data_IF_272450220330
#
_entry.id   IF_272450220330
#
_cell.length_a   1.000
_cell.length_b   1.000
_cell.length_c   1.000
_cell.angle_alpha   90.00
_cell.angle_beta   90.00
_cell.angle_gamma   90.00
#
_symmetry.space_group_name_H-M   'P 1'
#
loop_
_entity.id
_entity.type
_entity.pdbx_description
1 polymer ?
#
# COMPACT_ATOMS: atom_id res chain seq x y z
N UNK A 1 8.80 -12.59 2.50
CA UNK A 1 9.48 -11.26 3.14
C UNK A 1 8.52 -10.60 3.95
N UNK A 2 8.70 -10.46 5.09
CA UNK A 2 7.60 -9.79 6.13
C UNK A 2 8.36 -8.51 5.77
N UNK A 3 6.79 -7.19 5.66
CA UNK A 3 6.81 -6.07 5.31
C UNK A 3 7.21 -5.28 6.48
N UNK A 4 8.03 -4.17 6.64
CA UNK A 4 8.10 -3.67 8.31
C UNK A 4 7.16 -2.79 8.77
N UNK A 5 6.19 -2.07 7.02
CA UNK A 5 5.52 -1.23 7.70
C UNK A 5 3.66 -1.89 6.64
N UNK A 6 2.72 -1.52 7.75
CA UNK A 6 1.43 -1.80 6.81
C UNK A 6 1.24 -0.72 5.59
N UNK A 7 0.63 -1.24 5.05
CA UNK A 7 -0.09 -0.27 3.56
C UNK A 7 -1.05 0.59 5.07
N UNK A 8 -1.75 1.05 5.90
CA UNK A 8 -1.97 1.68 6.82
C UNK A 8 -1.28 2.57 7.10
N UNK A 9 -0.13 2.27 7.75
CA UNK A 9 1.02 3.27 8.51
C UNK A 9 1.45 3.65 7.03
N UNK A 10 2.03 3.30 6.16
CA UNK A 10 2.48 4.17 4.53
C UNK A 10 1.77 4.98 4.18
N UNK A 11 0.46 4.73 4.11
CA UNK A 11 -0.73 5.77 4.02
C UNK A 11 -0.88 7.22 5.45
N UNK A 12 -0.57 6.44 6.50
CA UNK A 12 -0.38 7.53 7.47
C UNK A 12 0.86 8.13 6.99
N UNK A 13 1.60 7.54 7.24
CA UNK A 13 2.88 8.81 7.10
C UNK A 13 2.94 9.87 5.85
N UNK A 14 1.99 9.19 4.58
CA UNK A 14 1.79 10.46 3.31
C UNK A 14 0.92 11.18 3.69
N UNK A 15 -0.25 10.89 4.73
CA UNK A 15 -0.91 12.17 5.20
C UNK A 15 -0.07 13.10 5.97
N UNK A 16 0.66 12.50 6.88
CA UNK A 16 1.42 13.67 8.02
C UNK A 16 2.16 14.69 6.99
N UNK A 17 2.46 14.62 6.01
CA UNK A 17 3.29 15.31 4.65
C UNK A 17 1.94 16.30 4.08
N UNK A 18 1.05 15.77 3.89
CA UNK A 18 -0.27 16.57 3.22
C UNK A 18 -0.63 17.65 4.50
N UNK A 19 -0.28 17.55 5.63
CA UNK A 19 -0.30 18.06 6.97
C UNK A 19 0.37 19.35 7.03
N UNK A 20 1.30 18.86 6.68
CA UNK A 20 2.10 20.43 6.03
C UNK A 20 3.79 19.65 6.87
N UNK A 21 3.67 18.74 7.16
CA UNK A 21 5.25 18.23 7.76
C UNK A 21 6.09 17.82 6.72
N UNK A 22 7.35 18.54 7.01
CA UNK A 22 8.35 17.79 6.34
C UNK A 22 8.87 16.44 5.96
N UNK A 23 8.89 16.48 4.86
CA UNK A 23 9.22 14.25 4.50
C UNK A 23 10.46 14.06 5.17
N UNK A 24 11.54 14.68 5.19
CA UNK A 24 12.68 14.28 6.53
C UNK A 24 12.53 13.81 7.97
N UNK A 25 11.29 15.20 8.16
CA UNK A 25 11.00 14.82 9.44
C UNK A 25 10.28 13.59 9.96
N UNK A 26 9.47 13.27 8.93
CA UNK A 26 8.44 12.22 8.73
C UNK A 26 9.38 10.90 9.22
N UNK A 27 10.54 11.09 7.84
CA UNK A 27 11.26 9.65 7.91
C UNK A 27 12.30 10.16 8.93
N UNK A 28 12.87 11.02 9.23
CA UNK A 28 13.92 10.63 11.28
C UNK A 28 12.84 10.24 12.18
N UNK A 29 11.18 10.92 11.42
CA UNK A 29 10.29 10.01 13.35
C UNK A 29 10.10 8.61 13.33
N UNK A 30 9.76 7.97 12.24
CA UNK A 30 9.16 6.73 11.65
C UNK A 30 10.47 5.69 11.26
N UNK A 31 11.64 6.27 10.92
CA UNK A 31 12.66 5.20 10.72
C UNK A 31 13.03 4.54 9.22
N UNK A 32 12.34 5.22 7.96
CA UNK A 32 12.46 5.09 7.02
C UNK A 32 13.11 6.33 5.84
N UNK A 33 13.47 5.86 4.80
CA UNK A 33 14.39 6.78 4.13
C UNK A 33 13.29 7.62 2.64
N UNK A 34 14.18 8.64 2.70
CA UNK A 34 13.24 9.63 1.78
C UNK A 34 12.89 8.58 0.68
N UNK A 35 13.94 7.78 -0.17
CA UNK A 35 13.84 7.03 -1.28
C UNK A 35 12.59 5.99 -0.77
N UNK A 36 12.00 5.04 0.34
CA UNK A 36 11.23 4.72 0.58
C UNK A 36 9.63 5.65 0.57
N UNK A 37 9.70 6.61 0.72
CA UNK A 37 8.80 7.66 0.96
C UNK A 37 8.57 7.88 -0.57
N UNK A 38 9.22 8.13 -1.44
CA UNK A 38 9.14 8.72 -2.56
C UNK A 38 8.24 7.41 -3.38
N UNK A 39 8.75 6.13 -3.07
CA UNK A 39 7.73 5.03 -3.57
C UNK A 39 6.39 4.55 -3.24
N UNK A 40 6.63 5.04 -2.27
CA UNK A 40 4.83 4.75 -1.65
C UNK A 40 3.84 6.26 -1.73
N UNK A 41 5.07 6.85 -2.27
CA UNK A 41 4.09 8.33 -2.46
C UNK A 41 3.58 8.20 -4.25
N UNK A 42 4.61 7.32 -5.15
CA UNK A 42 3.93 6.70 -6.72
C UNK A 42 3.27 5.73 -6.22
N UNK A 43 2.95 4.74 -5.39
CA UNK A 43 1.86 3.61 -5.49
C UNK A 43 0.70 3.81 -4.48
N UNK A 44 0.71 5.04 -3.62
CA UNK A 44 -0.57 5.25 -2.43
C UNK A 44 -0.68 7.09 -2.51
N UNK A 45 -0.04 7.55 -3.24
CA UNK A 45 -0.40 9.30 -3.28
C UNK A 45 -1.55 9.59 -3.48
N UNK A 46 -2.65 10.30 -3.42
CA UNK A 46 -3.64 10.63 -3.85
C UNK A 46 -4.73 9.54 -3.48
N UNK A 47 -4.12 8.49 -2.72
CA UNK A 47 -5.35 7.42 -2.81
C UNK A 47 -5.64 7.88 -0.58
N UNK A 48 -7.21 7.63 -0.73
CA UNK A 48 -7.68 7.84 1.06
C UNK A 48 -7.63 6.11 1.49
N UNK A 49 -7.45 6.07 2.60
CA UNK A 49 -7.39 4.72 3.54
C UNK A 49 -8.46 3.83 2.97
N UNK A 50 -9.78 4.56 2.74
CA UNK A 50 -10.90 4.18 2.39
C UNK A 50 -10.52 3.60 0.97
N UNK A 51 -9.96 3.76 -0.10
CA UNK A 51 -9.68 3.24 -1.41
C UNK A 51 -8.48 2.20 -1.00
N UNK A 52 -7.71 2.42 -0.75
CA UNK A 52 -6.34 1.40 -0.26
C UNK A 52 -7.38 0.36 0.44
N UNK A 53 -7.86 0.13 1.54
CA UNK A 53 -8.90 -0.67 2.22
C UNK A 53 -9.90 -1.36 0.77
N UNK A 54 -10.25 -0.57 -0.07
CA UNK A 54 -10.97 -0.99 -1.04
C UNK A 54 -10.46 -2.19 -2.31
N UNK A 55 -8.67 -1.44 -2.23
CA UNK A 55 -8.40 -1.72 -3.06
C UNK A 55 -7.40 -3.16 -2.77
N UNK A 56 -6.92 -3.41 -1.92
CA UNK A 56 -6.39 -4.64 -1.34
C UNK A 56 -7.81 -5.62 -1.32
N UNK A 57 -8.76 -5.91 -0.87
CA UNK A 57 -10.13 -6.49 -1.21
C UNK A 57 -10.36 -6.56 -2.52
N UNK A 58 -10.45 -5.84 -3.51
CA UNK A 58 -10.20 -6.22 -5.23
C UNK A 58 -9.46 -6.87 -5.19
N UNK A 59 -7.81 -6.82 -4.89
CA UNK A 59 -6.80 -7.50 -5.04
C UNK A 59 -6.96 -9.05 -4.40
N UNK A 60 -7.50 -9.19 -3.52
CA UNK A 60 -7.51 -10.38 -3.11
C UNK A 60 -8.52 -11.19 -3.44
N UNK A 61 -9.48 -10.41 -4.33
CA UNK A 61 -10.85 -11.34 -4.65
C UNK A 61 -10.17 -11.66 -5.89
N UNK A 62 -9.26 -11.14 -7.03
CA UNK A 62 -8.86 -10.62 -8.29
C UNK A 62 -8.15 -12.38 -7.87
N UNK A 63 -7.15 -12.14 -6.98
CA UNK A 63 -6.48 -13.30 -6.59
C UNK A 63 -7.19 -14.52 -6.39
N UNK A 64 -7.66 -14.88 -5.47
CA UNK A 64 -9.04 -15.82 -5.76
C UNK A 64 -9.96 -16.27 -6.75
N UNK A 65 -10.13 -15.58 -7.55
CA UNK A 65 -10.88 -15.87 -8.73
C UNK A 65 -9.83 -16.55 -9.96
N UNK A 66 -8.75 -15.72 -10.25
CA UNK A 66 -7.64 -16.21 -10.72
C UNK A 66 -7.50 -17.70 -10.42
N UNK A 67 -7.02 -18.05 -9.34
CA UNK A 67 -7.11 -19.80 -8.51
C UNK A 67 -8.45 -20.74 -9.26
N UNK A 68 -9.29 -20.17 -8.85
CA UNK A 68 -10.55 -20.78 -9.40
C UNK A 68 -10.76 -21.20 -10.79
N UNK A 69 -10.07 -20.11 -11.59
CA UNK A 69 -10.24 -20.24 -12.84
C UNK A 69 -8.85 -21.11 -13.15
N UNK A 70 -8.09 -20.96 -12.68
CA UNK A 70 -7.02 -21.85 -12.95
C UNK A 70 -7.20 -23.34 -12.59
N UNK A 71 -7.83 -23.61 -11.26
CA UNK A 71 -8.84 -24.99 -11.17
C UNK A 71 -9.88 -25.68 -11.94
N UNK A 72 -10.30 -24.67 -12.54
CA UNK A 72 -11.42 -25.32 -13.31
C UNK A 72 -11.06 -25.38 -14.79
N UNK A 73 -10.12 -24.85 -15.21
CA UNK A 73 -9.27 -25.08 -16.93
C UNK A 73 -8.26 -26.15 -16.78
N UNK A 74 -7.91 -27.22 -15.28
CA UNK A 74 -6.98 -28.17 -15.15
C UNK A 74 -8.06 -29.55 -15.32
N UNK A 75 -9.34 -29.14 -14.82
CA UNK A 75 -10.51 -29.85 -14.52
C UNK A 75 -10.92 -30.59 -16.39
N UNK A 76 -10.35 -29.91 -17.45
CA UNK A 76 -10.52 -30.06 -18.98
C UNK A 76 -9.71 -30.89 -19.39
#
# INVERSE_FOLDING_TARGET
MKKRFSEEQIIGFLREAETGMTVKDICRRHGFSEASYCLWRSKFGGMTLAEAKRLKELETENARLKELLAESLLEI
#
